data_IF_042021196203
#
_entry.id   IF_042021196203
#
_cell.length_a   1.000
_cell.length_b   1.000
_cell.length_c   1.000
_cell.angle_alpha   90.00
_cell.angle_beta   90.00
_cell.angle_gamma   90.00
#
_symmetry.space_group_name_H-M   'P 1'
#
loop_
_entity.id
_entity.type
_entity.pdbx_description
1 polymer ?
#
# COMPACT_ATOMS: atom_id res chain seq x y z
N UNK A 1 1.64 16.61 15.48
CA UNK A 1 3.34 16.47 16.24
C UNK A 1 3.98 15.46 15.02
N UNK A 2 5.17 15.57 14.63
CA UNK A 2 5.53 14.40 13.51
C UNK A 2 6.41 13.08 14.50
N UNK A 3 6.54 11.89 13.47
CA UNK A 3 6.94 10.89 14.00
C UNK A 3 8.11 11.01 12.78
N UNK A 4 9.68 11.46 13.33
CA UNK A 4 10.80 11.45 13.07
C UNK A 4 11.72 10.41 12.49
N UNK A 5 11.96 10.03 11.73
CA UNK A 5 13.05 9.23 11.39
C UNK A 5 14.78 9.80 11.08
N UNK A 6 15.74 9.81 11.46
CA UNK A 6 16.36 10.56 10.48
C UNK A 6 17.62 9.65 10.63
N UNK A 7 18.68 9.94 10.41
CA UNK A 7 20.06 9.56 9.74
C UNK A 7 21.53 10.26 10.91
N UNK A 8 22.21 9.22 11.97
CA UNK A 8 23.12 9.95 12.70
C UNK A 8 22.86 10.61 13.46
N UNK A 9 21.68 10.67 14.08
CA UNK A 9 20.79 11.31 15.52
C UNK A 9 21.70 10.49 16.41
N UNK A 10 22.48 10.94 17.42
CA UNK A 10 22.95 10.52 18.78
C UNK A 10 23.33 11.21 19.76
N UNK A 11 23.40 11.41 20.48
CA UNK A 11 23.73 12.51 22.00
C UNK A 11 24.20 11.49 23.38
N UNK A 12 24.86 11.79 24.09
CA UNK A 12 24.65 11.74 25.41
C UNK A 12 24.47 11.87 26.30
N UNK A 13 24.00 10.91 27.35
CA UNK A 13 23.03 11.63 28.70
C UNK A 13 23.63 11.52 30.36
N UNK A 14 23.68 11.88 31.39
CA UNK A 14 24.28 11.30 32.77
C UNK A 14 22.98 11.13 33.16
N UNK A 15 21.86 11.48 32.90
CA UNK A 15 20.70 11.04 33.44
C UNK A 15 20.47 9.58 34.31
N UNK A 16 19.92 9.38 35.26
CA UNK A 16 19.60 8.04 35.93
C UNK A 16 18.07 7.87 36.54
N UNK A 17 17.70 6.99 36.91
CA UNK A 17 16.42 6.53 37.23
C UNK A 17 15.20 6.47 35.88
N UNK A 18 14.60 6.41 36.01
CA UNK A 18 13.21 5.77 34.76
C UNK A 18 12.72 7.04 33.98
N UNK A 19 13.17 8.12 34.66
CA UNK A 19 12.48 9.71 34.42
C UNK A 19 13.08 10.13 32.40
N UNK A 20 12.39 11.12 32.35
CA UNK A 20 12.77 11.83 31.40
C UNK A 20 14.37 11.79 31.18
N UNK A 21 15.04 12.21 29.87
CA UNK A 21 16.58 12.24 29.76
C UNK A 21 16.82 13.52 29.72
N UNK A 22 17.79 14.38 30.32
CA UNK A 22 18.34 15.77 29.70
C UNK A 22 19.73 15.26 29.22
N UNK A 23 19.63 15.51 27.78
CA UNK A 23 20.35 15.46 26.80
C UNK A 23 21.70 16.21 26.63
N UNK A 24 23.37 15.51 26.86
CA UNK A 24 24.22 16.37 27.18
C UNK A 24 24.79 17.19 25.89
N UNK A 25 24.54 16.65 24.91
CA UNK A 25 24.89 16.92 23.15
C UNK A 25 25.21 16.00 22.68
N UNK A 26 25.56 16.44 21.30
CA UNK A 26 25.88 15.25 20.44
C UNK A 26 27.03 14.65 21.25
N UNK A 27 27.19 13.08 20.37
CA UNK A 27 28.17 11.98 20.84
C UNK A 27 29.12 12.53 19.73
N UNK A 28 30.44 12.40 19.98
CA UNK A 28 31.78 12.65 19.11
C UNK A 28 31.36 11.75 18.04
N UNK A 29 32.10 12.15 17.12
CA UNK A 29 31.81 11.70 15.71
C UNK A 29 31.44 12.03 14.45
N UNK A 30 30.65 12.53 14.56
CA UNK A 30 29.85 13.42 13.97
C UNK A 30 28.13 13.45 13.69
N UNK A 31 28.11 13.20 14.63
CA UNK A 31 26.43 12.67 14.98
C UNK A 31 25.72 14.10 15.15
N UNK A 32 24.55 14.12 14.86
CA UNK A 32 23.36 15.46 15.05
C UNK A 32 22.50 15.50 16.28
N UNK A 33 22.26 16.33 17.29
CA UNK A 33 21.61 17.03 18.14
C UNK A 33 20.31 16.27 17.84
N UNK A 34 19.02 15.89 18.90
CA UNK A 34 17.69 15.37 18.49
C UNK A 34 17.32 17.17 17.98
N UNK A 35 17.32 17.63 18.92
CA UNK A 35 16.69 19.28 18.64
C UNK A 35 17.27 19.84 17.32
N UNK A 36 18.74 19.19 16.78
CA UNK A 36 18.69 19.65 15.25
C UNK A 36 17.52 19.30 14.16
N UNK A 37 16.92 17.57 14.69
CA UNK A 37 16.08 17.25 13.22
C UNK A 37 14.80 17.22 13.55
N UNK A 38 14.31 17.62 15.24
CA UNK A 38 12.64 17.65 15.70
C UNK A 38 12.53 19.06 16.21
N UNK A 39 11.55 19.14 16.11
CA UNK A 39 11.04 20.33 16.77
C UNK A 39 10.43 19.63 18.12
N UNK A 40 10.04 20.66 18.94
CA UNK A 40 9.46 20.24 20.32
C UNK A 40 7.82 19.59 20.15
N UNK A 41 8.15 18.63 20.66
CA UNK A 41 6.27 17.92 20.36
C UNK A 41 6.73 16.68 19.44
N UNK A 42 7.65 17.02 18.75
CA UNK A 42 7.89 15.51 17.66
C UNK A 42 8.17 14.10 18.47
N UNK A 43 7.95 13.30 17.88
CA UNK A 43 8.57 11.83 18.21
C UNK A 43 9.29 11.24 17.74
N UNK A 44 10.19 10.20 18.41
CA UNK A 44 10.72 9.18 17.47
C UNK A 44 11.03 7.99 18.28
N UNK A 45 11.25 6.87 18.07
CA UNK A 45 11.65 5.82 18.32
C UNK A 45 13.31 6.10 18.79
N UNK A 46 13.89 5.39 20.05
CA UNK A 46 15.33 5.61 20.12
C UNK A 46 15.93 4.45 20.98
N UNK A 47 16.92 4.14 20.83
CA UNK A 47 17.59 3.30 22.02
C UNK A 47 18.38 3.99 23.12
N UNK A 48 18.45 3.70 23.93
CA UNK A 48 19.40 4.64 25.18
C UNK A 48 20.54 2.93 25.46
N UNK A 49 21.31 3.18 25.68
CA UNK A 49 22.56 2.29 26.16
C UNK A 49 23.13 2.98 26.94
N UNK A 50 23.56 2.06 28.32
CA UNK A 50 24.98 2.76 29.31
C UNK A 50 25.81 1.18 28.70
N UNK A 51 27.08 1.49 27.94
CA UNK A 51 27.96 0.61 27.63
C UNK A 51 28.78 -0.14 28.70
N UNK A 52 28.60 0.87 30.43
CA UNK A 52 29.35 0.54 31.29
C UNK A 52 28.59 -0.53 31.89
N UNK A 53 27.13 -0.72 32.88
CA UNK A 53 26.70 -1.64 33.06
C UNK A 53 25.76 -2.41 32.33
N UNK A 54 25.29 -2.32 31.09
CA UNK A 54 24.65 -3.24 29.82
C UNK A 54 23.38 -3.09 30.35
N UNK A 55 22.55 -1.84 30.75
CA UNK A 55 21.47 -0.97 30.83
C UNK A 55 21.26 -0.66 29.42
N UNK A 56 19.94 -1.37 28.99
CA UNK A 56 19.79 -0.58 28.01
C UNK A 56 17.82 -0.69 27.68
N UNK A 57 17.90 0.60 26.84
CA UNK A 57 16.24 0.41 27.02
C UNK A 57 16.03 0.96 25.09
N UNK A 58 14.78 0.43 24.18
CA UNK A 58 14.47 0.89 23.07
C UNK A 58 12.77 1.04 23.14
N UNK A 59 12.48 2.45 23.47
CA UNK A 59 11.30 2.73 23.28
C UNK A 59 10.91 4.24 22.40
N UNK A 60 9.71 4.59 22.29
CA UNK A 60 9.17 5.54 21.76
C UNK A 60 9.35 7.19 22.54
N UNK A 61 9.83 7.78 22.72
CA UNK A 61 10.37 9.25 22.86
C UNK A 61 9.83 10.22 21.83
N UNK A 62 9.49 11.69 22.99
CA UNK A 62 9.11 13.22 22.82
C UNK A 62 10.14 13.93 22.83
N UNK A 63 10.50 14.65 22.35
CA UNK A 63 10.87 15.83 22.50
C UNK A 63 10.10 16.90 23.01
N UNK A 64 10.34 16.80 24.42
CA UNK A 64 9.69 17.89 25.24
C UNK A 64 10.16 19.24 25.68
N UNK A 65 11.48 19.16 25.55
CA UNK A 65 12.59 20.69 25.59
C UNK A 65 13.55 20.38 24.87
N UNK A 66 14.82 21.78 24.52
CA UNK A 66 15.76 21.71 23.62
C UNK A 66 16.35 20.32 23.71
N UNK A 67 16.62 20.26 25.13
CA UNK A 67 17.40 18.94 25.90
C UNK A 67 16.72 18.25 26.66
N UNK A 68 15.31 17.74 26.46
CA UNK A 68 14.50 17.00 27.52
C UNK A 68 14.13 15.90 26.38
N UNK A 69 13.86 15.06 26.77
CA UNK A 69 13.39 14.28 25.79
C UNK A 69 12.91 12.79 26.99
N UNK A 70 11.72 13.17 26.45
CA UNK A 70 10.23 11.84 27.46
C UNK A 70 10.38 10.92 26.97
N UNK A 71 10.57 9.49 27.84
CA UNK A 71 10.70 8.48 27.68
C UNK A 71 9.25 7.88 27.84
N UNK A 72 8.41 7.34 26.37
CA UNK A 72 7.37 6.59 26.36
C UNK A 72 6.73 5.32 26.46
N UNK A 73 6.34 4.59 25.66
CA UNK A 73 6.25 3.26 25.31
C UNK A 73 7.35 2.57 25.11
N UNK A 74 7.78 1.41 26.06
CA UNK A 74 8.81 0.56 25.95
C UNK A 74 8.54 -0.35 24.73
N UNK A 75 9.58 -0.63 23.48
CA UNK A 75 9.53 -1.68 22.92
C UNK A 75 10.42 -2.88 23.13
N UNK A 76 11.31 -2.64 24.21
CA UNK A 76 11.94 -3.91 24.56
C UNK A 76 13.26 -3.11 25.61
N UNK A 77 13.80 -3.84 26.40
CA UNK A 77 14.45 -3.21 27.34
C UNK A 77 15.26 -4.66 28.19
N UNK A 78 16.39 -4.73 28.96
CA UNK A 78 17.33 -4.81 29.80
C UNK A 78 16.14 -5.58 30.96
N UNK A 79 15.39 -5.01 31.51
CA UNK A 79 14.60 -4.45 32.42
C UNK A 79 13.31 -5.74 32.28
N UNK A 80 13.15 -6.04 31.50
CA UNK A 80 12.51 -7.71 31.31
C UNK A 80 10.74 -7.02 30.40
N UNK A 81 11.45 -5.97 29.35
CA UNK A 81 10.29 -5.22 28.98
C UNK A 81 9.27 -4.24 29.68
N UNK A 82 9.93 -3.75 31.50
CA UNK A 82 9.81 -3.03 31.67
C UNK A 82 10.54 -1.39 31.05
N UNK A 83 10.17 -0.51 32.06
CA UNK A 83 10.90 0.71 32.01
C UNK A 83 12.59 0.79 32.89
N UNK A 84 13.55 1.11 32.24
CA UNK A 84 14.56 1.02 33.00
C UNK A 84 14.84 2.13 33.82
N UNK A 85 15.43 1.84 34.94
CA UNK A 85 16.15 2.58 36.16
C UNK A 85 17.88 2.85 35.72
N UNK A 86 18.16 3.62 35.01
CA UNK A 86 19.27 4.24 34.36
C UNK A 86 20.00 4.34 35.85
N UNK A 87 21.40 3.54 35.88
CA UNK A 87 22.48 3.54 37.16
C UNK A 87 23.38 5.24 36.29
N UNK A 88 24.23 5.34 37.29
CA UNK A 88 24.93 6.59 37.49
C UNK A 88 25.86 6.39 36.26
N UNK A 89 26.56 7.56 35.38
CA UNK A 89 27.68 7.46 34.38
C UNK A 89 26.74 7.95 32.78
N UNK A 90 28.23 8.08 31.77
CA UNK A 90 27.40 8.42 30.38
C UNK A 90 26.52 7.05 29.70
N UNK A 91 25.51 7.76 29.62
CA UNK A 91 24.58 6.76 28.54
C UNK A 91 24.79 7.45 27.42
N UNK A 92 24.23 6.47 26.19
CA UNK A 92 24.56 6.99 25.15
C UNK A 92 22.76 6.98 24.39
N UNK A 93 22.07 7.59 23.79
CA UNK A 93 20.84 7.57 22.91
C UNK A 93 20.55 8.06 21.62
N UNK A 94 20.39 7.32 20.63
CA UNK A 94 20.33 7.65 19.52
C UNK A 94 19.08 6.72 18.83
N UNK A 95 18.56 7.51 17.82
CA UNK A 95 17.43 7.23 16.86
C UNK A 95 18.07 5.86 16.39
N UNK A 96 16.45 4.96 16.43
CA UNK A 96 16.64 3.62 15.82
C UNK A 96 15.35 3.16 15.41
N UNK A 97 15.55 2.24 14.17
CA UNK A 97 14.20 1.44 14.12
C UNK A 97 14.22 0.05 14.63
N UNK A 98 13.47 0.52 15.89
CA UNK A 98 12.86 -0.85 16.73
C UNK A 98 12.40 -1.80 16.07
N UNK A 99 13.15 -3.14 16.15
CA UNK A 99 12.81 -4.73 15.84
C UNK A 99 11.31 -4.57 15.96
N UNK A 100 10.49 -4.71 16.87
CA UNK A 100 8.58 -4.32 17.02
C UNK A 100 8.23 -3.97 16.02
N UNK A 101 8.62 -2.59 15.34
CA UNK A 101 8.30 -1.79 14.68
C UNK A 101 8.67 -2.29 12.79
N UNK A 102 9.86 -3.12 12.52
CA UNK A 102 9.99 -3.73 11.51
C UNK A 102 8.92 -4.88 11.00
N UNK A 103 8.42 -5.01 9.73
CA UNK A 103 8.33 -6.27 8.85
C UNK A 103 9.05 -6.97 8.14
N UNK A 104 9.50 -8.06 8.45
CA UNK A 104 10.44 -8.62 7.67
C UNK A 104 9.89 -8.62 6.13
N UNK A 105 10.38 -9.14 5.06
CA UNK A 105 10.00 -9.19 3.87
C UNK A 105 9.07 -10.78 3.27
N UNK A 106 9.20 -11.13 4.19
CA UNK A 106 8.56 -12.43 3.92
C UNK A 106 6.71 -12.21 4.11
N UNK A 107 7.02 -11.60 5.83
CA UNK A 107 5.50 -11.09 6.41
C UNK A 107 4.86 -10.07 5.10
N UNK A 108 5.52 -8.96 4.72
CA UNK A 108 5.42 -7.93 3.68
C UNK A 108 4.54 -8.69 2.66
N UNK A 109 5.53 -9.61 2.14
CA UNK A 109 4.75 -10.85 1.17
C UNK A 109 3.28 -11.11 1.42
N UNK A 110 3.56 -11.81 2.56
CA UNK A 110 2.38 -12.43 3.34
C UNK A 110 1.19 -11.93 3.23
N UNK A 111 1.03 -10.31 3.56
CA UNK A 111 0.16 -9.70 3.87
C UNK A 111 0.08 -9.02 2.81
N UNK A 112 0.54 -8.74 1.35
CA UNK A 112 0.30 -8.93 0.02
C UNK A 112 -0.31 -9.82 -0.53
N UNK A 113 -0.02 -11.35 0.03
CA UNK A 113 -0.39 -12.19 -0.71
C UNK A 113 -1.84 -12.36 0.27
N UNK A 114 -2.29 -12.67 1.16
CA UNK A 114 -2.77 -12.24 1.82
C UNK A 114 -4.35 -11.45 1.41
N UNK A 115 -3.69 -9.94 1.03
CA UNK A 115 -4.82 -9.18 0.23
C UNK A 115 -4.80 -9.44 -0.87
N UNK A 116 -4.03 -10.31 -1.64
CA UNK A 116 -4.39 -11.12 -3.13
C UNK A 116 -5.86 -12.46 -2.60
N UNK A 117 -5.76 -13.62 -1.48
CA UNK A 117 -6.86 -13.98 -1.26
C UNK A 117 -7.69 -13.51 -0.31
N UNK A 118 -7.72 -12.12 0.27
CA UNK A 118 -9.17 -11.42 0.31
C UNK A 118 -10.06 -11.25 -0.86
N UNK A 119 -9.39 -11.36 -1.76
CA UNK A 119 -10.23 -10.69 -2.91
C UNK A 119 -9.79 -10.85 -4.71
N UNK A 120 -9.11 -11.96 -4.56
CA UNK A 120 -9.04 -12.71 -6.08
C UNK A 120 -9.08 -14.04 -5.77
N UNK A 121 -10.43 -14.57 -5.33
CA UNK A 121 -10.34 -15.86 -5.88
C UNK A 121 -9.71 -16.58 -6.99
N UNK A 122 -8.95 -17.55 -6.25
CA UNK A 122 -8.45 -18.05 -7.25
C UNK A 122 -9.40 -19.59 -7.42
N UNK A 123 -10.25 -19.63 -8.29
CA UNK A 123 -10.76 -20.63 -9.62
C UNK A 123 -10.09 -21.24 -10.12
N UNK A 124 -9.13 -22.32 -9.18
CA UNK A 124 -8.98 -23.78 -9.90
C UNK A 124 -9.72 -24.94 -10.14
N UNK A 125 -9.76 -24.51 -11.10
CA UNK A 125 -10.80 -25.54 -11.61
C UNK A 125 -11.36 -25.11 -13.21
N UNK A 126 -10.49 -24.92 -13.66
CA UNK A 126 -10.84 -25.73 -15.78
C UNK A 126 -9.88 -25.22 -16.50
N UNK A 127 -8.88 -25.91 -17.25
CA UNK A 127 -8.35 -26.23 -18.07
C UNK A 127 -7.18 -24.99 -18.52
N UNK A 128 -7.69 -23.53 -18.55
CA UNK A 128 -6.34 -22.10 -18.61
C UNK A 128 -5.73 -21.46 -17.70
N UNK A 129 -4.88 -21.86 -17.30
CA UNK A 129 -4.07 -20.78 -16.48
C UNK A 129 -4.68 -19.24 -16.44
N UNK A 130 -6.26 -18.69 -16.16
CA UNK A 130 -6.66 -17.29 -15.83
C UNK A 130 -6.34 -16.57 -15.18
N UNK A 131 -5.48 -15.35 -15.11
CA UNK A 131 -4.83 -14.37 -15.25
C UNK A 131 -6.26 -13.29 -14.77
N UNK A 132 -7.15 -13.50 -13.36
CA UNK A 132 -7.97 -12.41 -12.81
C UNK A 132 -7.40 -10.71 -12.53
N UNK A 133 -7.70 -9.65 -12.59
CA UNK A 133 -7.04 -8.53 -11.98
C UNK A 133 -8.57 -7.66 -12.39
N UNK A 134 -8.78 -7.29 -10.88
CA UNK A 134 -9.82 -6.47 -10.04
C UNK A 134 -8.98 -5.41 -9.60
N UNK A 135 -9.63 -4.15 -10.29
CA UNK A 135 -8.93 -2.92 -9.97
C UNK A 135 -10.37 -2.22 -9.38
N UNK A 136 -9.79 -1.19 -8.19
CA UNK A 136 -11.03 -0.46 -7.43
C UNK A 136 -11.07 0.88 -8.16
N UNK A 137 -12.12 1.83 -8.81
CA UNK A 137 -11.53 3.20 -9.13
C UNK A 137 -12.41 4.37 -7.97
N UNK A 138 -12.25 5.34 -7.04
CA UNK A 138 -12.68 5.65 -6.23
C UNK A 138 -13.29 6.49 -7.43
N UNK A 139 -14.99 7.06 -6.61
CA UNK A 139 -15.19 8.19 -7.73
C UNK A 139 -15.44 7.78 -8.91
N UNK A 140 -16.21 8.68 -10.00
CA UNK A 140 -16.29 8.91 -11.13
C UNK A 140 -14.77 9.08 -11.82
N UNK A 141 -14.51 8.35 -12.94
CA UNK A 141 -13.28 9.18 -13.58
C UNK A 141 -13.78 10.27 -14.71
N UNK A 142 -12.70 11.38 -14.36
CA UNK A 142 -12.75 12.40 -15.35
C UNK A 142 -13.18 11.93 -16.64
N UNK A 143 -13.47 13.19 -17.70
CA UNK A 143 -14.21 12.62 -18.90
C UNK A 143 -13.07 12.56 -19.82
N UNK A 144 -12.72 11.42 -20.88
CA UNK A 144 -11.67 11.44 -21.55
C UNK A 144 -10.48 10.59 -20.71
N UNK A 145 -10.12 10.23 -19.01
CA UNK A 145 -9.56 9.82 -18.42
C UNK A 145 -8.78 8.74 -18.80
N UNK A 146 -7.73 8.31 -19.10
CA UNK A 146 -6.50 7.08 -19.33
C UNK A 146 -7.07 6.60 -17.69
N UNK A 147 -7.56 5.78 -17.16
CA UNK A 147 -7.10 4.78 -16.02
C UNK A 147 -6.42 3.99 -15.86
N UNK A 148 -4.94 3.73 -15.41
CA UNK A 148 -3.96 2.49 -15.75
C UNK A 148 -5.03 1.58 -15.18
N UNK A 149 -5.13 0.53 -15.10
CA UNK A 149 -5.67 -0.88 -14.05
C UNK A 149 -4.28 -1.58 -13.75
N UNK A 150 -3.27 -1.96 -15.00
CA UNK A 150 -2.40 -2.81 -14.38
C UNK A 150 -1.41 -3.05 -15.49
N UNK A 151 0.00 -3.28 -15.21
CA UNK A 151 0.84 -3.31 -16.50
C UNK A 151 1.15 -5.33 -16.63
N UNK A 152 0.65 -5.82 -17.68
CA UNK A 152 0.69 -6.88 -17.67
C UNK A 152 2.10 -7.53 -17.69
N UNK A 153 1.79 -8.58 -16.04
CA UNK A 153 3.66 -8.89 -15.92
C UNK A 153 3.92 -10.05 -17.01
N UNK A 154 3.29 -11.01 -17.46
CA UNK A 154 4.07 -11.33 -18.40
C UNK A 154 2.63 -11.49 -19.43
N UNK A 155 3.00 -12.04 -21.14
CA UNK A 155 2.74 -12.19 -22.15
C UNK A 155 1.17 -13.24 -21.81
N UNK A 156 -0.39 -11.71 -21.94
CA UNK A 156 -1.41 -12.04 -21.41
C UNK A 156 -1.92 -12.42 -23.30
N UNK A 157 -2.94 -12.57 -22.50
CA UNK A 157 -4.37 -13.14 -24.02
C UNK A 157 -5.55 -12.83 -23.53
N UNK A 158 -6.22 -11.31 -23.74
CA UNK A 158 -7.68 -10.95 -23.84
C UNK A 158 -8.32 -12.37 -24.75
N UNK A 159 -9.25 -13.20 -23.85
CA UNK A 159 -10.24 -13.98 -25.13
C UNK A 159 -11.10 -13.28 -25.69
N UNK A 160 -11.81 -14.21 -27.00
CA UNK A 160 -12.50 -13.75 -27.76
C UNK A 160 -13.94 -14.05 -27.03
N UNK A 161 -15.07 -13.45 -27.83
CA UNK A 161 -16.29 -13.87 -27.62
C UNK A 161 -16.88 -13.86 -26.41
N UNK A 162 -16.22 -12.67 -25.10
CA UNK A 162 -17.18 -12.16 -24.16
C UNK A 162 -18.28 -11.20 -24.16
N UNK A 163 -19.19 -11.57 -25.03
CA UNK A 163 -20.34 -10.36 -24.73
C UNK A 163 -21.40 -10.68 -23.64
N UNK A 164 -21.54 -9.53 -23.24
CA UNK A 164 -22.58 -9.74 -21.60
C UNK A 164 -22.04 -9.23 -20.69
N UNK A 165 -23.32 -9.61 -19.44
CA UNK A 165 -22.89 -9.03 -18.35
C UNK A 165 -22.74 -10.38 -17.50
N UNK A 166 -21.27 -10.46 -17.18
CA UNK A 166 -20.62 -11.85 -16.51
C UNK A 166 -20.55 -11.38 -14.80
N UNK A 167 -21.44 -11.93 -13.86
CA UNK A 167 -21.24 -11.83 -12.62
C UNK A 167 -20.35 -12.81 -12.47
N UNK A 168 -20.01 -12.18 -10.98
CA UNK A 168 -19.10 -13.25 -10.43
C UNK A 168 -20.08 -14.00 -9.30
N UNK A 169 -19.48 -15.40 -9.70
CA UNK A 169 -20.33 -16.98 -9.11
C UNK A 169 -21.05 -17.50 -9.93
N UNK A 170 -21.15 -17.81 -11.26
CA UNK A 170 -21.70 -19.31 -11.93
C UNK A 170 -20.65 -19.91 -12.33
N UNK A 171 -20.65 -20.81 -12.45
CA UNK A 171 -19.85 -21.95 -12.33
C UNK A 171 -19.70 -22.67 -13.59
N UNK A 172 -20.06 -21.63 -14.87
CA UNK A 172 -20.43 -22.05 -16.32
C UNK A 172 -19.85 -21.75 -17.52
N UNK A 173 -18.78 -20.60 -17.41
CA UNK A 173 -18.30 -20.19 -18.12
C UNK A 173 -16.90 -19.29 -18.11
N UNK A 174 -15.73 -19.72 -18.58
CA UNK A 174 -14.51 -19.56 -18.89
C UNK A 174 -14.09 -18.10 -19.68
N UNK A 175 -13.23 -17.37 -18.59
CA UNK A 175 -13.11 -15.92 -18.76
C UNK A 175 -14.14 -14.80 -18.13
N UNK A 176 -13.57 -14.68 -17.28
CA UNK A 176 -15.35 -13.30 -16.44
C UNK A 176 -14.99 -11.80 -16.40
N UNK A 177 -14.50 -11.32 -17.49
CA UNK A 177 -14.82 -9.94 -16.99
C UNK A 177 -15.98 -9.08 -16.90
N UNK A 178 -16.05 -8.58 -15.91
CA UNK A 178 -17.17 -7.39 -15.50
C UNK A 178 -16.61 -6.05 -15.12
N UNK A 179 -17.85 -5.37 -14.72
CA UNK A 179 -17.58 -4.18 -14.17
C UNK A 179 -18.56 -3.54 -13.35
N UNK A 180 -18.58 -3.06 -12.42
CA UNK A 180 -20.01 -2.94 -11.52
C UNK A 180 -19.56 -1.13 -11.21
N UNK A 181 -20.46 -0.50 -10.81
CA UNK A 181 -20.70 1.08 -10.12
C UNK A 181 -21.56 0.89 -8.78
N UNK A 182 -21.20 1.72 -7.87
CA UNK A 182 -22.05 1.56 -6.31
C UNK A 182 -22.98 2.39 -6.53
N UNK A 183 -23.46 3.65 -7.48
CA UNK A 183 -24.61 4.06 -8.12
C UNK A 183 -24.97 3.76 -9.76
N UNK A 184 -26.21 3.79 -9.81
CA UNK A 184 -26.97 3.05 -11.23
C UNK A 184 -26.26 4.31 -12.09
N UNK A 185 -26.04 4.27 -13.16
CA UNK A 185 -26.31 4.81 -14.08
C UNK A 185 -27.26 5.75 -14.79
N UNK A 186 -27.65 6.55 -14.71
CA UNK A 186 -28.59 7.54 -14.99
C UNK A 186 -28.99 7.84 -17.01
N UNK A 187 -27.63 7.49 -17.56
CA UNK A 187 -27.49 7.17 -19.04
C UNK A 187 -26.33 6.35 -19.44
N UNK A 188 -25.96 6.05 -20.65
CA UNK A 188 -25.29 4.86 -21.26
C UNK A 188 -23.95 5.39 -21.32
N UNK A 189 -23.11 4.86 -20.26
CA UNK A 189 -21.35 5.27 -21.12
C UNK A 189 -20.73 3.83 -20.96
N UNK A 190 -19.54 4.10 -22.05
CA UNK A 190 -19.32 3.51 -22.57
C UNK A 190 -17.39 3.67 -22.31
N UNK A 191 -17.00 2.52 -21.03
CA UNK A 191 -15.59 2.94 -21.33
C UNK A 191 -15.05 2.10 -22.15
N UNK A 192 -13.67 2.42 -22.73
CA UNK A 192 -13.38 1.74 -23.69
C UNK A 192 -11.42 0.98 -23.11
N UNK A 193 -11.67 -0.45 -23.11
CA UNK A 193 -10.05 -1.21 -22.98
C UNK A 193 -9.37 -0.71 -24.00
N UNK A 194 -7.91 -0.67 -23.64
CA UNK A 194 -6.39 -0.02 -23.96
C UNK A 194 -5.89 -1.29 -23.59
N UNK A 195 -4.96 -1.33 -24.76
CA UNK A 195 -3.56 -1.72 -24.42
C UNK A 195 -2.52 -0.62 -24.60
N UNK A 196 -1.37 -0.46 -23.93
CA UNK A 196 -1.25 0.87 -24.10
C UNK A 196 -1.55 2.41 -24.79
N UNK A 197 -0.94 2.59 -25.43
CA UNK A 197 -1.91 3.69 -26.50
C UNK A 197 -2.85 3.61 -27.34
N UNK A 198 -3.02 2.01 -27.46
CA UNK A 198 -4.09 1.75 -28.76
C UNK A 198 -5.13 0.90 -28.07
N UNK A 199 -7.02 1.28 -28.13
CA UNK A 199 -7.70 1.02 -28.38
C UNK A 199 -7.83 -0.93 -28.69
N UNK A 200 -8.00 -1.46 -27.77
CA UNK A 200 -8.59 -2.65 -27.92
C UNK A 200 -10.07 -3.06 -28.87
N UNK A 201 -10.28 -3.64 -29.65
CA UNK A 201 -11.07 -3.57 -30.75
C UNK A 201 -12.59 -4.25 -30.53
N UNK A 202 -13.54 -3.47 -30.09
CA UNK A 202 -14.68 -3.33 -29.39
C UNK A 202 -14.61 -4.07 -27.81
N UNK A 203 -13.60 -4.27 -27.24
CA UNK A 203 -13.76 -4.32 -25.81
C UNK A 203 -14.39 -3.39 -25.01
N UNK A 204 -14.92 -2.81 -24.81
CA UNK A 204 -16.05 -1.85 -24.19
C UNK A 204 -16.40 -2.31 -22.74
N UNK A 205 -16.63 -1.94 -22.13
CA UNK A 205 -17.52 -1.60 -21.09
C UNK A 205 -18.60 -0.83 -20.71
N UNK A 206 -19.85 -1.37 -20.82
CA UNK A 206 -21.21 -0.34 -21.19
C UNK A 206 -22.05 -0.43 -19.74
N UNK A 207 -22.01 0.84 -19.47
CA UNK A 207 -23.05 0.90 -17.95
C UNK A 207 -24.34 1.44 -19.16
N UNK A 208 -25.00 0.48 -19.24
CA UNK A 208 -26.40 1.05 -19.78
C UNK A 208 -27.13 2.09 -18.58
N UNK A 209 -28.16 3.12 -18.98
CA UNK A 209 -29.03 3.97 -17.88
C UNK A 209 -29.96 2.23 -16.94
N UNK A 210 -30.16 2.66 -15.61
CA UNK A 210 -30.53 2.26 -14.82
C UNK A 210 -29.66 0.81 -14.36
N UNK A 211 -28.48 0.73 -14.85
CA UNK A 211 -27.71 -0.61 -14.93
C UNK A 211 -26.56 -0.06 -13.55
N UNK A 212 -26.23 -1.05 -12.93
CA UNK A 212 -25.03 -0.80 -11.79
C UNK A 212 -23.97 -2.30 -12.23
N UNK A 213 -24.50 -2.33 -13.20
CA UNK A 213 -23.30 -3.93 -13.79
C UNK A 213 -23.40 -3.23 -15.65
N UNK A 214 -21.65 -3.47 -16.18
CA UNK A 214 -21.63 -3.14 -17.30
C UNK A 214 -21.71 -4.25 -18.10
N UNK A 215 -22.06 -4.33 -19.56
CA UNK A 215 -22.25 -5.13 -20.28
C UNK A 215 -20.90 -4.71 -20.88
N UNK A 216 -20.33 -5.78 -21.41
CA UNK A 216 -18.96 -5.98 -22.18
C UNK A 216 -19.21 -6.02 -23.52
N UNK A 217 -18.44 -5.20 -24.46
CA UNK A 217 -18.24 -5.63 -25.73
C UNK A 217 -17.46 -6.67 -26.21
N UNK A 218 -18.04 -7.30 -26.97
CA UNK A 218 -17.59 -8.60 -27.59
C UNK A 218 -16.01 -8.37 -28.28
N UNK A 219 -14.79 -8.68 -28.34
CA UNK A 219 -13.45 -8.59 -28.92
C UNK A 219 -12.87 -9.62 -29.36
N UNK A 220 -12.24 -9.24 -30.96
CA UNK A 220 -11.50 -10.82 -31.08
C UNK A 220 -10.27 -11.03 -30.00
N UNK A 221 -9.75 -11.89 -30.37
CA UNK A 221 -8.85 -12.72 -29.19
C UNK A 221 -7.65 -11.57 -29.73
N UNK A 222 -6.98 -10.86 -28.06
CA UNK A 222 -5.90 -9.86 -28.51
C UNK A 222 -4.66 -10.15 -27.20
N UNK A 223 -3.43 -10.28 -28.24
CA UNK A 223 -2.65 -10.55 -27.32
C UNK A 223 -1.83 -9.50 -26.67
N UNK A 224 -1.78 -9.22 -25.12
CA UNK A 224 -1.27 -8.14 -24.81
C UNK A 224 -0.03 -8.73 -24.02
N UNK A 225 0.94 -8.06 -24.69
CA UNK A 225 2.76 -8.64 -24.45
C UNK A 225 3.14 -8.12 -22.85
N UNK A 226 4.46 -8.63 -21.89
CA UNK A 226 4.69 -8.33 -21.36
C UNK A 226 4.48 -6.78 -20.83
N UNK A 227 5.11 -6.28 -19.75
CA UNK A 227 5.69 -4.84 -20.17
C UNK A 227 4.42 -3.41 -20.63
N UNK A 228 3.44 -4.11 -20.85
CA UNK A 228 2.18 -3.44 -21.57
C UNK A 228 1.78 -2.56 -20.55
N UNK A 229 0.84 -1.48 -20.30
CA UNK A 229 0.00 -1.15 -19.40
C UNK A 229 -1.68 -1.23 -19.87
N UNK A 230 -2.36 -2.04 -19.18
CA UNK A 230 -3.60 -1.80 -19.77
C UNK A 230 -4.41 -0.83 -19.11
N UNK A 231 -5.51 -0.14 -19.65
CA UNK A 231 -6.00 1.19 -19.54
C UNK A 231 -7.74 0.98 -19.74
N UNK A 232 -8.08 1.65 -18.60
CA UNK A 232 -9.85 1.91 -18.82
C UNK A 232 -9.63 3.61 -19.75
N UNK A 233 -10.38 3.23 -20.89
CA UNK A 233 -10.51 4.58 -20.93
C UNK A 233 -11.77 5.35 -20.98
N UNK A 234 -12.17 6.40 -20.02
CA UNK A 234 -13.17 7.23 -19.61
C UNK A 234 -13.82 8.03 -21.09
N UNK A 235 -15.03 7.67 -21.31
CA UNK A 235 -15.72 8.36 -22.60
C UNK A 235 -15.41 9.71 -22.25
N UNK A 236 -15.72 10.58 -23.16
CA UNK A 236 -15.59 11.90 -23.33
C UNK A 236 -16.70 12.74 -22.66
N UNK A 237 -17.63 12.22 -22.57
CA UNK A 237 -18.64 12.05 -21.70
C UNK A 237 -19.16 11.34 -20.45
N UNK A 238 -18.41 10.77 -19.48
CA UNK A 238 -19.31 9.53 -19.08
C UNK A 238 -20.36 10.51 -17.64
N UNK A 239 -21.43 9.30 -17.57
CA UNK A 239 -22.35 9.77 -16.67
C UNK A 239 -21.77 10.66 -15.82
N UNK A 240 -22.88 11.50 -15.39
CA UNK A 240 -22.42 12.34 -14.20
C UNK A 240 -22.53 11.26 -12.48
N UNK A 241 -23.71 10.60 -12.78
CA UNK A 241 -24.36 10.12 -11.44
C UNK A 241 -23.25 8.44 -11.37
N UNK A 242 -21.79 7.99 -12.15
CA UNK A 242 -21.05 7.35 -11.87
C UNK A 242 -20.72 7.64 -10.70
N UNK A 243 -20.22 6.50 -9.58
CA UNK A 243 -19.82 6.77 -8.11
C UNK A 243 -18.45 5.44 -8.49
N UNK A 244 -18.06 5.26 -7.21
CA UNK A 244 -16.94 3.88 -7.38
C UNK A 244 -17.57 2.80 -8.23
N UNK A 245 -16.14 2.60 -9.12
CA UNK A 245 -16.22 1.75 -9.54
C UNK A 245 -15.13 0.13 -9.34
N UNK A 246 -16.05 -0.62 -10.01
CA UNK A 246 -14.53 -2.00 -9.44
C UNK A 246 -14.95 -2.54 -11.11
N UNK A 247 -13.47 -3.06 -11.59
CA UNK A 247 -13.28 -3.79 -13.21
C UNK A 247 -12.52 -4.91 -12.84
N UNK A 248 -13.36 -6.12 -13.25
CA UNK A 248 -12.53 -7.62 -13.42
C UNK A 248 -11.92 -7.86 -14.77
N UNK A 249 -10.98 -8.36 -14.90
CA UNK A 249 -10.56 -8.31 -16.11
C UNK A 249 -9.83 -9.95 -16.16
N UNK A 250 -10.50 -11.03 -16.87
CA UNK A 250 -10.07 -12.41 -17.06
C UNK A 250 -8.99 -12.23 -18.50
N UNK A 251 -7.87 -12.91 -18.68
CA UNK A 251 -6.73 -12.82 -19.31
C UNK A 251 -6.44 -14.28 -19.40
N UNK A 252 -6.26 -14.83 -20.38
CA UNK A 252 -4.64 -16.23 -20.72
C UNK A 252 -3.84 -15.96 -20.76
N UNK A 253 -2.81 -17.12 -19.99
CA UNK A 253 -1.45 -16.71 -20.28
C UNK A 253 -1.02 -16.86 -21.53
N UNK A 254 -0.50 -15.92 -22.57
CA UNK A 254 -0.02 -15.75 -23.38
C UNK A 254 1.31 -16.99 -23.55
N UNK A 255 1.02 -17.77 -24.57
CA UNK A 255 2.27 -18.83 -24.89
C UNK A 255 3.56 -18.54 -25.70
#
# INVERSE_FOLDING_TARGET
MAHVYADRVKEVTASTGPGALTLGGAAPGGFATFAAVMAIGDTTDVCIEDPASGEWEVCQATLVGPTTLQRGAIHSSSSGGGRVSFSGGTKHVFITLPAAAAMRRSEIQAALDGKAAAGVADEATAAARVFRVTVGIAGKPADGELIPLFVAPVDLTLPAGLSGSVTVGSATAPAVCSATAATAATANSVFQLRAGATPIANATLTFAAAATTATRGGNAQTAIPAGTTVYLACPATADATLADLAVTLAFLRGS
#
